data_IF_470846312123
#
_entry.id   IF_470846312123
#
_cell.length_a   1.000
_cell.length_b   1.000
_cell.length_c   1.000
_cell.angle_alpha   90.00
_cell.angle_beta   90.00
_cell.angle_gamma   90.00
#
_symmetry.space_group_name_H-M   'P 1'
#
loop_
_entity.id
_entity.type
_entity.pdbx_description
1 polymer ?
#
# COMPACT_ATOMS: atom_id res chain seq x y z
N UNK A 1 -7.83 -3.44 5.45
CA UNK A 1 -8.14 -1.62 5.16
C UNK A 1 -8.71 -1.58 3.50
N UNK A 2 -9.53 -1.10 3.63
CA UNK A 2 -10.23 -1.09 1.93
C UNK A 2 -10.16 0.59 1.01
N UNK A 3 -10.46 1.40 2.58
CA UNK A 3 -10.29 3.03 2.32
C UNK A 3 -8.80 3.94 1.93
N UNK A 4 -9.31 4.81 1.31
CA UNK A 4 -7.40 5.64 1.41
C UNK A 4 -7.12 6.13 2.79
N UNK A 5 -5.79 5.66 2.77
CA UNK A 5 -5.13 5.85 4.27
C UNK A 5 -4.00 7.43 4.00
N UNK A 6 -4.59 7.82 4.89
CA UNK A 6 -3.86 9.68 5.18
C UNK A 6 -2.97 9.09 5.93
N UNK A 7 -1.44 9.14 5.21
CA UNK A 7 -0.36 9.00 6.55
C UNK A 7 -0.27 9.08 7.85
N UNK A 8 -0.99 10.48 8.01
CA UNK A 8 -1.29 10.92 9.66
C UNK A 8 -2.18 9.55 10.43
N UNK A 9 -2.83 8.96 9.58
CA UNK A 9 -3.67 7.65 10.41
C UNK A 9 -2.57 6.48 10.16
N UNK A 10 -1.62 6.22 9.33
CA UNK A 10 -1.10 4.94 9.69
C UNK A 10 -1.19 4.39 11.12
N UNK A 11 -0.69 5.33 11.98
CA UNK A 11 -0.63 4.58 13.38
C UNK A 11 -2.01 4.43 14.29
N UNK A 12 -3.49 5.01 14.09
CA UNK A 12 -4.54 4.49 13.87
C UNK A 12 -4.61 2.74 13.14
N UNK A 13 -4.16 2.76 11.95
CA UNK A 13 -4.87 1.36 11.36
C UNK A 13 -3.59 0.43 11.94
N UNK A 14 -2.29 0.83 12.20
CA UNK A 14 -1.73 -0.13 13.20
C UNK A 14 -1.92 -1.01 14.46
N UNK A 15 -2.31 0.13 14.85
CA UNK A 15 -2.96 -0.12 16.20
C UNK A 15 -3.97 -1.46 16.16
N UNK A 16 -5.18 -1.26 15.23
CA UNK A 16 -6.20 -2.30 14.73
C UNK A 16 -5.61 -3.51 14.39
N UNK A 17 -4.65 -3.97 14.50
CA UNK A 17 -4.22 -4.71 13.80
C UNK A 17 -4.75 -5.62 12.25
N UNK A 18 -4.60 -4.79 11.63
CA UNK A 18 -5.61 -5.65 10.13
C UNK A 18 -4.53 -6.65 9.76
N UNK A 19 -5.30 -7.43 9.32
CA UNK A 19 -4.79 -8.91 8.40
C UNK A 19 -4.34 -8.58 7.07
N UNK A 20 -5.19 -7.43 6.33
CA UNK A 20 -4.61 -7.09 5.37
C UNK A 20 -4.80 -5.40 4.90
N UNK A 21 -3.79 -4.97 4.56
CA UNK A 21 -4.20 -3.50 3.44
C UNK A 21 -4.29 -3.48 1.90
N UNK A 22 -5.32 -2.82 1.44
CA UNK A 22 -5.69 -2.96 0.25
C UNK A 22 -5.55 -1.78 -0.34
N UNK A 23 -5.41 -0.67 0.30
CA UNK A 23 -5.00 0.42 -0.47
C UNK A 23 -3.64 0.89 -0.39
N UNK A 24 -3.08 0.41 -0.43
CA UNK A 24 -1.37 0.58 -0.84
C UNK A 24 -1.28 1.30 -2.41
N UNK A 25 -1.42 3.17 -2.18
CA UNK A 25 -1.56 3.66 -3.32
C UNK A 25 0.03 4.20 -4.17
N UNK A 26 1.01 3.78 -3.21
CA UNK A 26 1.87 4.35 -4.02
C UNK A 26 3.49 4.09 -2.56
N UNK A 27 4.48 4.21 -3.10
CA UNK A 27 5.84 3.84 -2.54
C UNK A 27 6.06 4.47 -1.15
N UNK A 28 5.95 6.04 -1.29
CA UNK A 28 5.74 7.07 -0.17
C UNK A 28 4.96 6.34 0.78
N UNK A 29 3.63 6.09 0.81
CA UNK A 29 2.71 5.63 1.92
C UNK A 29 3.19 4.34 2.49
N UNK A 30 3.67 3.68 1.30
CA UNK A 30 3.96 2.18 1.80
C UNK A 30 5.62 1.91 2.80
N UNK A 31 6.62 3.06 2.38
CA UNK A 31 7.76 2.95 3.50
C UNK A 31 7.51 3.36 5.03
N UNK A 32 6.09 4.51 4.57
CA UNK A 32 5.90 4.93 5.70
C UNK A 32 5.07 4.08 6.64
N UNK A 33 4.30 3.10 6.39
CA UNK A 33 3.67 1.89 6.43
C UNK A 33 4.91 1.10 7.30
N UNK A 34 5.93 0.47 6.65
CA UNK A 34 6.47 -0.24 6.57
C UNK A 34 7.39 0.02 8.37
N UNK A 35 8.08 1.40 7.88
CA UNK A 35 8.75 1.85 9.28
C UNK A 35 8.22 1.87 10.68
N UNK A 36 6.93 1.56 10.69
CA UNK A 36 5.79 1.89 11.71
C UNK A 36 5.43 0.20 12.15
N UNK A 37 5.48 -0.41 10.96
CA UNK A 37 5.24 -2.38 11.79
C UNK A 37 6.40 -2.36 12.35
N UNK A 38 5.85 -3.51 13.19
CA UNK A 38 6.15 -4.37 14.18
C UNK A 38 6.10 -6.10 13.96
N UNK A 39 5.63 -6.11 12.73
CA UNK A 39 4.61 -7.46 11.84
C UNK A 39 4.57 -7.38 10.34
N UNK A 40 4.54 -8.54 9.94
CA UNK A 40 4.45 -8.75 8.34
C UNK A 40 3.07 -8.64 8.42
N UNK A 41 2.71 -7.17 7.40
CA UNK A 41 1.49 -7.15 7.33
C UNK A 41 0.95 -6.98 5.51
N UNK A 42 0.29 -8.54 5.43
CA UNK A 42 -0.50 -8.61 3.71
C UNK A 42 -0.40 -7.42 3.75
N UNK A 43 -0.27 -7.23 1.72
CA UNK A 43 -0.80 -5.51 1.47
C UNK A 43 -1.07 -5.95 0.16
N UNK A 44 -2.22 -5.54 -0.29
CA UNK A 44 -2.10 -5.19 -1.67
C UNK A 44 -1.40 -3.87 -2.45
N UNK A 45 -1.83 -3.88 -3.75
CA UNK A 45 -1.27 -2.51 -4.49
C UNK A 45 -2.45 -2.10 -5.11
N UNK A 46 -3.08 -0.91 -4.79
CA UNK A 46 -4.26 -0.44 -5.28
C UNK A 46 -3.38 0.18 -6.74
N UNK A 47 -4.31 -0.26 -8.14
CA UNK A 47 -3.83 0.54 -8.95
C UNK A 47 -5.44 0.88 -9.68
N UNK A 48 -4.95 2.15 -10.49
CA UNK A 48 -6.25 2.61 -11.08
C UNK A 48 -6.50 2.03 -12.55
N UNK A 49 -7.13 0.90 -12.64
CA UNK A 49 -7.27 0.01 -14.10
C UNK A 49 -8.12 0.90 -14.75
N UNK A 50 -9.26 1.84 -15.01
CA UNK A 50 -9.44 2.51 -15.83
C UNK A 50 -8.50 3.70 -15.89
N UNK A 51 -7.72 4.27 -15.74
CA UNK A 51 -6.99 5.72 -16.02
C UNK A 51 -8.06 6.63 -15.70
N UNK A 52 -8.91 6.93 -14.84
CA UNK A 52 -9.48 8.03 -15.08
C UNK A 52 -8.77 8.94 -13.65
N UNK A 53 -8.77 10.32 -13.81
CA UNK A 53 -7.66 11.26 -13.03
C UNK A 53 -8.66 11.51 -11.52
N UNK A 54 -10.23 10.83 -11.64
CA UNK A 54 -10.84 10.91 -10.41
C UNK A 54 -10.60 9.66 -9.46
N UNK A 55 -10.49 8.36 -10.13
CA UNK A 55 -10.16 7.31 -9.56
C UNK A 55 -8.88 7.35 -8.60
N UNK A 56 -8.67 6.58 -7.39
CA UNK A 56 -7.63 6.62 -6.74
C UNK A 56 -6.81 5.63 -6.90
N UNK A 57 -5.32 4.94 -6.96
CA UNK A 57 -4.58 4.12 -6.71
C UNK A 57 -3.29 4.67 -8.20
N UNK A 58 -2.55 3.86 -8.47
CA UNK A 58 -1.40 3.87 -9.21
C UNK A 58 -1.55 3.82 -10.34
N UNK A 59 -1.05 4.98 -11.08
CA UNK A 59 -1.14 4.71 -13.20
C UNK A 59 -0.69 3.57 -13.40
N UNK A 60 -1.46 2.69 -13.98
CA UNK A 60 -0.68 1.07 -14.64
C UNK A 60 0.15 1.06 -15.23
N UNK A 61 0.44 2.23 -15.69
CA UNK A 61 2.11 1.92 -16.46
C UNK A 61 3.05 1.98 -15.43
N UNK A 62 3.10 2.31 -14.30
CA UNK A 62 3.89 2.74 -12.72
C UNK A 62 4.21 1.55 -12.03
N UNK A 63 2.69 0.79 -12.24
CA UNK A 63 2.30 -0.05 -10.99
C UNK A 63 3.59 -1.47 -10.96
N UNK A 64 3.82 -2.11 -12.09
CA UNK A 64 4.94 -3.11 -11.75
C UNK A 64 6.15 -2.47 -10.90
N UNK A 65 6.70 -1.51 -11.82
CA UNK A 65 7.99 -0.50 -10.83
C UNK A 65 8.17 -0.23 -9.27
N UNK A 66 6.76 0.21 -9.37
CA UNK A 66 6.10 0.48 -7.63
C UNK A 66 5.98 -0.99 -7.02
N UNK A 67 5.29 -1.94 -7.57
CA UNK A 67 5.47 -3.33 -7.01
C UNK A 67 6.78 -3.74 -6.40
N UNK A 68 7.45 -4.15 -7.14
CA UNK A 68 8.75 -4.58 -7.41
C UNK A 68 9.80 -3.64 -6.20
N UNK A 69 9.76 -2.39 -6.31
CA UNK A 69 10.68 -1.43 -5.19
C UNK A 69 9.73 -1.32 -3.99
N UNK A 70 8.44 -1.55 -3.88
CA UNK A 70 8.06 -1.57 -2.46
C UNK A 70 8.23 -3.42 -2.10
N UNK A 71 8.20 -4.16 -2.60
CA UNK A 71 8.67 -5.74 -2.18
C UNK A 71 10.21 -5.65 -1.76
N UNK A 72 10.96 -4.61 -2.79
CA UNK A 72 12.53 -4.73 -2.35
C UNK A 72 12.70 -3.99 -0.64
N UNK A 73 12.03 -2.57 -0.85
CA UNK A 73 12.41 -1.64 0.05
C UNK A 73 11.54 -1.66 1.30
N UNK A 74 10.44 -2.51 1.35
CA UNK A 74 9.44 -2.56 2.38
C UNK A 74 9.26 -4.11 3.07
N UNK A 75 10.25 -4.37 4.23
CA UNK A 75 10.67 -5.85 4.59
C UNK A 75 9.21 -6.06 5.55
N UNK A 76 8.47 -5.16 5.83
CA UNK A 76 7.62 -5.88 6.85
C UNK A 76 6.27 -5.41 6.05
N UNK A 77 6.03 -5.33 5.16
CA UNK A 77 5.27 -5.57 3.77
C UNK A 77 5.49 -6.53 3.34
N UNK A 78 4.06 -7.88 3.17
CA UNK A 78 3.91 -8.84 2.00
C UNK A 78 2.98 -8.48 0.89
N UNK A 79 3.75 -8.01 -0.34
CA UNK A 79 2.88 -7.73 -0.95
C UNK A 79 2.37 -9.16 -1.90
N UNK A 80 1.09 -9.20 -1.63
CA UNK A 80 0.10 -10.58 -1.96
C UNK A 80 -0.49 -10.27 -3.46
N UNK A 81 -0.42 -9.08 -3.90
CA UNK A 81 -1.44 -9.22 -5.12
C UNK A 81 -1.81 -7.45 -5.43
N UNK A 82 -2.48 -7.30 -6.02
CA UNK A 82 -3.00 -5.89 -6.77
C UNK A 82 -4.87 -5.67 -6.35
N UNK A 83 -5.28 -4.65 -6.18
CA UNK A 83 -6.65 -4.23 -5.75
C UNK A 83 -6.91 -3.15 -6.71
#
# INVERSE_FOLDING_TARGET
FIGTLQSNKINLLIKQKPILWHSCNGLKIAKAMDKRLNYKLDTLLEINSANELSKSGLNPDQAIEEYLQIQEECPNLNLCGVM
#
